data_IF_077331678388
#
_entry.id   IF_077331678388
#
_cell.length_a   1.000
_cell.length_b   1.000
_cell.length_c   1.000
_cell.angle_alpha   90.00
_cell.angle_beta   90.00
_cell.angle_gamma   90.00
#
_symmetry.space_group_name_H-M   'P 1'
#
loop_
_entity.id
_entity.type
_entity.pdbx_description
1 polymer ?
#
# COMPACT_ATOMS: atom_id res chain seq x y z
N UNK A 1 -14.41 -7.53 9.82
CA UNK A 1 -13.60 -6.42 10.08
C UNK A 1 -14.38 -5.07 10.66
N UNK A 2 -15.33 -5.04 10.05
CA UNK A 2 -16.24 -3.82 10.81
C UNK A 2 -17.13 -4.12 12.08
N UNK A 3 -17.41 -5.43 12.16
CA UNK A 3 -18.19 -5.81 13.12
C UNK A 3 -17.03 -5.99 14.21
N UNK A 4 -16.12 -6.54 13.75
CA UNK A 4 -14.77 -6.51 14.97
C UNK A 4 -14.58 -5.49 15.36
N UNK A 5 -14.43 -4.49 14.74
CA UNK A 5 -13.82 -3.27 15.13
C UNK A 5 -14.89 -2.46 15.85
N UNK A 6 -16.36 -2.21 15.66
CA UNK A 6 -16.84 -2.09 16.58
C UNK A 6 -17.45 -2.59 17.89
N UNK A 7 -17.43 -3.92 17.69
CA UNK A 7 -17.59 -4.51 18.87
C UNK A 7 -16.48 -4.71 19.77
N UNK A 8 -15.43 -4.52 19.54
CA UNK A 8 -14.41 -4.39 20.69
C UNK A 8 -13.77 -2.48 20.63
N UNK A 9 -14.88 -1.94 20.34
CA UNK A 9 -14.28 -0.76 20.57
C UNK A 9 -13.27 -0.21 20.36
N UNK A 10 -12.63 -0.55 19.02
CA UNK A 10 -11.63 0.00 18.66
C UNK A 10 -11.08 1.39 18.05
N UNK A 11 -10.34 2.21 18.31
CA UNK A 11 -10.42 3.46 18.13
C UNK A 11 -9.93 3.96 16.84
N UNK A 12 -8.55 3.00 16.52
CA UNK A 12 -7.57 2.86 15.56
C UNK A 12 -7.49 1.41 14.89
N UNK A 13 -6.44 1.61 13.48
CA UNK A 13 -6.26 0.18 12.74
C UNK A 13 -4.64 0.19 12.18
N UNK A 14 -4.34 -1.10 13.44
CA UNK A 14 -2.73 -1.46 12.47
C UNK A 14 -2.98 -2.30 11.20
N UNK A 15 -2.35 -2.15 10.05
CA UNK A 15 -2.24 -2.99 9.20
C UNK A 15 -0.44 -3.58 8.65
N UNK A 16 -0.30 -4.92 9.00
CA UNK A 16 0.89 -5.20 8.98
C UNK A 16 0.61 -6.04 7.80
N UNK A 17 1.59 -6.44 7.16
CA UNK A 17 1.81 -6.84 6.00
C UNK A 17 2.39 -6.42 4.81
N UNK A 18 2.45 -7.53 3.61
CA UNK A 18 2.38 -6.65 2.22
C UNK A 18 1.00 -6.22 1.82
N UNK A 19 1.50 -5.69 0.38
CA UNK A 19 0.08 -4.90 0.00
C UNK A 19 -1.34 -5.57 0.05
N UNK A 20 -1.53 -6.53 -0.15
CA UNK A 20 -2.64 -7.07 0.49
C UNK A 20 -3.43 -6.93 1.80
N UNK A 21 -2.26 -7.11 3.14
CA UNK A 21 -2.26 -6.83 4.27
C UNK A 21 -2.40 -5.80 4.64
N UNK A 22 -2.05 -4.45 4.02
CA UNK A 22 -2.40 -3.35 4.26
C UNK A 22 -3.76 -2.90 3.28
N UNK A 23 -3.95 -3.22 2.26
CA UNK A 23 -5.08 -2.81 1.73
C UNK A 23 -6.19 -3.33 2.48
N UNK A 24 -6.41 -4.35 3.45
CA UNK A 24 -7.13 -5.70 3.97
C UNK A 24 -7.80 -3.80 5.35
N UNK A 25 -6.40 -3.58 5.62
CA UNK A 25 -6.68 -2.46 6.72
C UNK A 25 -7.62 -1.10 6.31
N UNK A 26 -6.99 -0.61 5.02
CA UNK A 26 -7.82 0.16 4.46
C UNK A 26 -8.81 -0.09 4.22
N UNK A 27 -9.29 -1.09 3.32
CA UNK A 27 -10.93 -1.18 2.85
C UNK A 27 -11.63 -1.41 4.70
N UNK A 28 -11.04 -2.09 5.63
CA UNK A 28 -12.08 -1.82 6.99
C UNK A 28 -12.52 -0.86 6.83
N UNK A 29 -10.87 0.75 7.14
CA UNK A 29 -10.72 1.76 7.82
C UNK A 29 -12.12 2.61 6.92
N UNK A 30 -12.16 1.92 5.48
CA UNK A 30 -12.88 3.03 4.88
C UNK A 30 -14.41 3.02 5.38
N UNK A 31 -15.21 1.35 5.99
CA UNK A 31 -16.03 1.06 5.91
C UNK A 31 -16.42 1.10 7.79
N UNK A 32 -15.49 1.08 8.80
CA UNK A 32 -15.81 0.66 9.83
C UNK A 32 -16.56 1.53 10.54
N UNK A 33 -16.55 2.98 10.30
CA UNK A 33 -17.47 4.00 10.93
C UNK A 33 -18.38 4.52 10.20
N UNK A 34 -18.61 4.01 8.87
CA UNK A 34 -19.27 4.56 7.77
C UNK A 34 -20.84 3.26 7.86
N UNK A 35 -22.03 4.01 6.77
CA UNK A 35 -22.85 3.16 6.70
C UNK A 35 -22.42 1.95 5.54
N UNK A 36 -22.15 2.36 4.53
CA UNK A 36 -21.69 2.43 2.94
C UNK A 36 -21.38 0.72 2.77
N UNK A 37 -21.31 0.36 2.13
CA UNK A 37 -21.10 -0.61 1.69
C UNK A 37 -19.28 -0.64 1.29
N UNK A 38 -18.13 -1.34 1.06
CA UNK A 38 -17.16 -1.45 0.58
C UNK A 38 -16.91 -0.69 -1.16
N UNK A 39 -17.83 -1.48 -1.86
CA UNK A 39 -18.17 -1.30 -3.30
C UNK A 39 -18.51 0.04 -3.67
N UNK A 40 -19.49 0.74 -2.61
CA UNK A 40 -19.69 2.59 -2.82
C UNK A 40 -18.41 3.23 -3.16
N UNK A 41 -17.46 2.80 -2.31
CA UNK A 41 -16.02 3.45 -2.56
C UNK A 41 -15.25 3.05 -3.71
N UNK A 42 -15.64 2.28 -4.71
CA UNK A 42 -14.66 1.82 -6.20
C UNK A 42 -14.44 3.34 -6.95
N UNK A 43 -13.02 3.09 -7.34
CA UNK A 43 -12.34 4.35 -7.97
C UNK A 43 -12.94 5.10 -9.18
N UNK A 44 -13.79 4.34 -9.76
CA UNK A 44 -14.66 4.45 -11.11
C UNK A 44 -15.67 5.93 -11.11
N UNK A 45 -16.34 5.45 -9.34
CA UNK A 45 -17.53 5.96 -8.92
C UNK A 45 -16.85 7.25 -8.07
N UNK A 46 -18.15 8.41 -8.50
CA UNK A 46 -17.85 9.86 -7.89
C UNK A 46 -17.35 9.66 -5.91
N UNK A 47 -16.19 9.95 -5.22
CA UNK A 47 -16.43 10.13 -4.33
C UNK A 47 -17.41 10.77 -3.34
N UNK A 48 -17.88 9.76 -1.95
CA UNK A 48 -18.50 9.81 -1.18
C UNK A 48 -18.24 11.29 -0.01
N UNK A 49 -19.35 12.57 -0.50
CA UNK A 49 -19.34 13.50 0.25
C UNK A 49 -19.13 13.61 1.90
N UNK A 50 -20.30 12.81 2.28
CA UNK A 50 -20.52 12.88 3.14
C UNK A 50 -20.20 11.45 4.54
N UNK A 51 -19.09 11.27 4.72
CA UNK A 51 -18.99 10.32 5.47
C UNK A 51 -18.54 10.84 7.17
N UNK A 52 -18.45 9.80 8.05
CA UNK A 52 -18.41 9.77 9.28
C UNK A 52 -16.62 9.85 9.46
N UNK A 53 -16.08 9.82 10.46
CA UNK A 53 -14.95 9.61 10.84
C UNK A 53 -14.00 8.23 10.47
N UNK A 54 -13.12 8.45 10.12
CA UNK A 54 -12.01 7.62 9.19
C UNK A 54 -11.32 6.78 10.65
N UNK A 55 -11.14 5.75 11.27
CA UNK A 55 -10.28 5.26 12.33
C UNK A 55 -8.79 5.78 11.72
N UNK A 56 -8.22 6.14 12.83
CA UNK A 56 -6.38 6.63 12.52
C UNK A 56 -5.74 4.85 11.75
N UNK A 57 -5.03 4.99 10.75
CA UNK A 57 -4.27 3.84 10.29
C UNK A 57 -3.20 4.17 9.74
N UNK A 58 -2.70 3.07 10.78
CA UNK A 58 -0.88 2.84 10.84
C UNK A 58 -0.65 1.48 9.88
N UNK A 59 0.13 1.98 8.83
CA UNK A 59 0.41 0.73 7.85
C UNK A 59 2.07 0.30 8.03
N UNK A 60 2.25 -1.33 8.18
CA UNK A 60 4.13 -1.31 8.42
C UNK A 60 4.37 -2.54 7.33
N UNK A 61 4.74 -1.87 6.46
CA UNK A 61 4.75 -2.90 5.36
C UNK A 61 5.99 -4.58 5.52
N UNK A 62 5.49 -5.32 5.16
CA UNK A 62 6.94 -6.82 5.42
C UNK A 62 7.01 -7.40 4.01
N UNK A 63 6.39 -6.35 2.86
CA UNK A 63 7.37 -6.15 1.49
C UNK A 63 8.16 -5.12 1.10
N UNK A 64 8.83 -4.93 0.44
CA UNK A 64 9.27 -3.60 -0.55
C UNK A 64 8.70 -3.79 -1.93
N UNK A 65 7.76 -2.79 -1.89
CA UNK A 65 7.04 -2.83 -3.82
C UNK A 65 6.06 -1.98 -4.07
N UNK A 66 4.63 -2.64 -3.57
CA UNK A 66 3.40 -2.15 -3.69
C UNK A 66 3.41 -0.67 -3.30
N UNK A 67 4.02 -0.13 -2.52
CA UNK A 67 3.95 1.37 -2.51
C UNK A 67 2.66 1.53 -0.98
N UNK A 68 2.11 0.47 -0.89
CA UNK A 68 0.59 0.55 -0.44
C UNK A 68 0.37 1.50 0.72
N UNK A 69 1.67 1.49 1.80
CA UNK A 69 1.67 2.34 2.66
C UNK A 69 1.14 3.90 2.84
N UNK A 70 1.32 4.06 0.92
CA UNK A 70 1.81 5.97 1.18
C UNK A 70 0.30 6.22 -0.10
N UNK A 71 -0.33 5.12 -0.17
CA UNK A 71 -1.69 5.22 -0.74
C UNK A 71 -2.96 5.37 -0.59
N UNK A 72 -4.11 6.45 -0.80
CA UNK A 72 -5.38 6.21 -0.38
C UNK A 72 -5.99 4.93 -1.40
N UNK A 73 -5.56 4.09 -1.81
CA UNK A 73 -5.91 3.19 -2.61
C UNK A 73 -5.97 1.71 -2.07
N UNK A 74 -7.12 1.14 -2.06
CA UNK A 74 -6.86 -0.26 -1.95
C UNK A 74 -7.49 -0.99 -2.60
N UNK A 75 -6.52 -2.45 -3.02
CA UNK A 75 -6.84 -3.21 -4.27
C UNK A 75 -7.81 -4.31 -3.20
N UNK A 76 -8.96 -4.79 -3.56
CA UNK A 76 -10.15 -5.63 -2.93
C UNK A 76 -10.54 -6.23 -3.97
N UNK A 77 -10.13 -8.33 -3.63
CA UNK A 77 -11.16 -8.80 -4.90
C UNK A 77 -12.70 -9.59 -4.59
N UNK A 78 -13.52 -8.45 -5.46
CA UNK A 78 -14.63 -8.67 -5.43
C UNK A 78 -15.19 -10.17 -6.14
N UNK A 79 -15.62 -11.09 -4.96
CA UNK A 79 -15.87 -12.49 -5.30
C UNK A 79 -17.07 -12.82 -6.34
N UNK A 80 -17.75 -12.33 -5.87
CA UNK A 80 -19.41 -12.30 -7.13
C UNK A 80 -18.87 -11.88 -8.47
N UNK A 81 -18.07 -10.75 -8.52
CA UNK A 81 -17.42 -10.36 -10.17
C UNK A 81 -16.22 -11.09 -10.50
N UNK A 82 -15.48 -11.62 -9.77
CA UNK A 82 -14.28 -12.77 -9.67
C UNK A 82 -13.16 -11.47 -10.16
N UNK A 83 -13.47 -10.42 -9.97
CA UNK A 83 -12.49 -8.78 -10.19
C UNK A 83 -11.86 -8.24 -9.11
N UNK A 84 -10.15 -7.80 -9.38
CA UNK A 84 -10.22 -7.03 -8.37
C UNK A 84 -10.19 -5.94 -8.11
N UNK A 85 -11.01 -5.09 -7.80
CA UNK A 85 -11.35 -4.03 -7.89
C UNK A 85 -10.44 -2.76 -7.02
N UNK A 86 -10.65 -1.45 -7.38
CA UNK A 86 -10.02 -0.42 -6.53
C UNK A 86 -10.94 0.08 -5.97
N UNK A 87 -10.80 0.22 -4.21
CA UNK A 87 -11.81 0.82 -4.00
C UNK A 87 -10.95 2.29 -3.16
N UNK A 88 -11.00 3.86 -3.46
CA UNK A 88 -10.61 4.58 -2.50
C UNK A 88 -11.53 6.08 -1.76
N UNK A 89 -10.03 6.51 -1.11
CA UNK A 89 -11.14 7.87 -0.50
C UNK A 89 -9.98 8.93 -0.31
N UNK A 90 -10.05 9.87 -0.22
CA UNK A 90 -8.66 10.88 -0.40
C UNK A 90 -7.89 10.78 1.35
N UNK A 91 -9.32 10.45 2.86
CA UNK A 91 -9.60 10.45 3.51
C UNK A 91 -8.77 8.65 3.90
N UNK A 92 -9.11 7.62 3.29
CA UNK A 92 -8.21 6.43 3.45
C UNK A 92 -6.28 5.84 3.78
N UNK A 93 -5.41 7.28 3.18
CA UNK A 93 -4.42 7.35 3.51
C UNK A 93 -3.99 7.32 4.62
N UNK A 94 -2.70 6.06 4.88
CA UNK A 94 -2.52 6.24 6.59
C UNK A 94 -2.08 7.20 6.89
N UNK A 95 -2.01 7.57 8.09
CA UNK A 95 -1.21 8.58 9.13
C UNK A 95 -0.19 8.51 9.09
N UNK A 96 0.40 7.23 9.35
CA UNK A 96 2.04 6.52 9.52
C UNK A 96 1.97 5.69 8.94
N UNK A 97 3.33 5.51 7.78
CA UNK A 97 3.81 4.50 7.25
C UNK A 97 5.15 4.14 8.19
N UNK A 98 5.35 2.77 8.97
CA UNK A 98 6.42 2.63 9.86
C UNK A 98 7.63 1.46 8.76
N UNK A 99 8.21 2.22 8.19
CA UNK A 99 9.55 1.45 7.61
C UNK A 99 10.45 0.69 8.07
N UNK A 100 10.16 -0.27 8.38
CA UNK A 100 11.86 -1.38 9.55
C UNK A 100 12.09 -2.21 8.08
N UNK A 101 12.94 -2.51 7.67
CA UNK A 101 13.86 -3.07 6.56
C UNK A 101 14.11 -4.47 7.13
N UNK A 102 14.10 -4.68 8.62
CA UNK A 102 13.88 -5.95 9.71
C UNK A 102 13.29 -6.87 9.27
N UNK A 103 12.01 -6.26 8.79
CA UNK A 103 10.59 -6.71 8.70
C UNK A 103 10.35 -7.43 7.11
N UNK A 104 11.34 -7.16 6.51
CA UNK A 104 11.70 -7.79 5.16
C UNK A 104 12.34 -8.87 4.88
N UNK A 105 13.31 -9.27 5.86
CA UNK A 105 14.57 -10.41 5.85
C UNK A 105 13.79 -11.71 5.43
N UNK A 106 12.91 -11.96 6.29
CA UNK A 106 12.14 -13.24 5.87
C UNK A 106 11.56 -13.87 4.79
N UNK A 107 11.30 -12.22 3.90
CA UNK A 107 10.59 -12.78 2.72
C UNK A 107 11.05 -13.45 1.65
N UNK A 108 10.69 -14.60 0.99
CA UNK A 108 11.09 -15.79 0.17
C UNK A 108 11.66 -14.82 -1.26
N UNK A 109 13.23 -15.44 -1.21
CA UNK A 109 13.39 -14.69 -2.57
C UNK A 109 12.87 -14.37 -4.09
N UNK A 110 11.85 -15.56 -3.95
CA UNK A 110 11.23 -15.27 -5.50
C UNK A 110 9.64 -13.89 -5.06
N UNK A 111 9.60 -13.67 -3.87
CA UNK A 111 8.32 -12.81 -3.89
C UNK A 111 9.55 -11.18 -3.51
N UNK A 112 10.52 -11.42 -2.92
CA UNK A 112 11.52 -10.01 -3.33
C UNK A 112 11.95 -9.81 -4.30
N UNK A 113 12.21 -10.31 -5.67
CA UNK A 113 12.39 -10.26 -7.35
C UNK A 113 10.61 -9.60 -7.37
N UNK A 114 9.53 -10.66 -7.04
CA UNK A 114 8.27 -10.11 -7.76
C UNK A 114 8.09 -8.84 -7.00
N UNK A 115 8.34 -8.35 -5.78
CA UNK A 115 7.61 -6.86 -5.21
C UNK A 115 8.83 -5.88 -5.83
N UNK A 116 9.69 -6.14 -5.82
CA UNK A 116 10.79 -5.11 -5.96
C UNK A 116 10.84 -4.74 -7.40
N UNK A 117 10.43 -5.96 -8.50
CA UNK A 117 10.15 -5.48 -10.04
C UNK A 117 8.76 -4.96 -9.83
N UNK A 118 7.72 -5.07 -9.13
CA UNK A 118 6.81 -4.06 -8.68
C UNK A 118 6.71 -2.53 -8.88
N UNK A 119 7.87 -2.70 -7.33
CA UNK A 119 8.34 -1.37 -7.07
C UNK A 119 9.37 -0.58 -8.10
N UNK A 120 9.95 -1.16 -9.25
CA UNK A 120 10.48 -0.97 -10.52
C UNK A 120 9.26 -0.43 -11.51
N UNK A 121 9.01 -1.06 -11.76
CA UNK A 121 7.62 -0.88 -12.71
C UNK A 121 6.69 0.39 -12.46
N UNK A 122 6.44 0.75 -11.05
CA UNK A 122 5.73 1.73 -10.12
C UNK A 122 6.81 2.97 -10.84
N UNK A 123 7.57 2.89 -10.68
CA UNK A 123 9.10 4.08 -10.80
C UNK A 123 8.74 4.32 -12.34
N UNK A 124 9.10 3.08 -13.18
CA UNK A 124 8.62 3.40 -14.42
C UNK A 124 7.49 4.74 -14.95
N UNK A 125 6.87 3.89 -14.39
CA UNK A 125 5.37 4.32 -14.89
C UNK A 125 4.82 5.77 -14.28
N UNK A 126 5.13 6.01 -12.91
CA UNK A 126 5.14 7.33 -12.29
C UNK A 126 6.20 8.20 -13.20
N UNK A 127 7.50 8.22 -13.73
CA UNK A 127 8.35 8.82 -14.53
C UNK A 127 7.86 8.57 -16.24
N UNK A 128 6.82 7.59 -16.90
CA UNK A 128 6.22 7.91 -17.85
C UNK A 128 5.12 8.99 -17.95
N UNK A 129 4.71 8.87 -16.79
CA UNK A 129 3.03 9.75 -17.38
C UNK A 129 3.55 11.23 -17.39
N UNK A 130 2.91 11.09 -18.58
CA UNK A 130 2.81 12.97 -18.85
C UNK A 130 2.62 14.14 -17.96
N UNK A 131 3.07 13.95 -16.79
CA UNK A 131 2.85 15.59 -15.82
C UNK A 131 3.51 16.30 -15.73
N UNK A 132 2.81 17.46 -15.30
CA UNK A 132 3.77 19.32 -15.18
C UNK A 132 4.60 19.16 -13.88
N UNK A 133 4.60 17.53 -13.08
CA UNK A 133 4.94 17.67 -11.73
C UNK A 133 6.14 17.02 -11.83
N UNK A 134 7.25 18.13 -11.77
CA UNK A 134 8.71 18.20 -12.21
C UNK A 134 9.17 16.89 -10.14
N UNK A 135 8.58 17.03 -9.15
CA UNK A 135 8.94 16.95 -8.13
C UNK A 135 8.63 15.27 -8.05
N UNK A 136 7.46 15.08 -8.63
CA UNK A 136 7.13 13.32 -8.59
C UNK A 136 7.95 12.74 -10.09
N UNK A 137 8.31 13.53 -10.72
CA UNK A 137 9.64 13.34 -11.35
C UNK A 137 11.15 12.53 -11.09
N UNK A 138 11.39 13.57 -9.98
CA UNK A 138 12.30 13.26 -9.40
C UNK A 138 12.36 12.37 -8.19
N UNK A 139 11.30 12.58 -7.62
CA UNK A 139 11.13 10.93 -6.71
C UNK A 139 11.05 9.77 -7.45
N UNK A 140 10.46 9.93 -8.50
CA UNK A 140 10.78 8.63 -9.46
C UNK A 140 11.65 8.24 -9.67
N UNK A 141 12.41 8.74 -10.33
CA UNK A 141 13.84 8.69 -10.66
C UNK A 141 14.79 7.72 -9.58
N UNK A 142 14.87 8.99 -8.53
CA UNK A 142 15.47 8.61 -6.70
C UNK A 142 15.09 7.28 -6.89
N UNK A 143 14.04 6.77 -6.75
CA UNK A 143 13.35 5.60 -6.62
C UNK A 143 14.26 4.48 -7.50
N UNK A 144 13.71 4.48 -8.59
CA UNK A 144 14.56 4.24 -9.77
C UNK A 144 15.74 3.62 -9.73
N UNK A 145 16.33 4.61 -9.27
CA UNK A 145 18.52 4.16 -9.20
C UNK A 145 18.37 3.68 -8.13
N UNK A 146 17.97 3.69 -6.70
CA UNK A 146 17.71 2.85 -5.42
C UNK A 146 17.50 1.66 -5.60
N UNK A 147 16.34 1.43 -6.66
CA UNK A 147 16.20 -0.53 -6.91
C UNK A 147 17.06 -0.17 -8.00
N UNK A 148 17.24 -0.05 -8.67
CA UNK A 148 18.77 -0.66 -9.68
C UNK A 148 19.73 -1.11 -8.74
N UNK A 149 20.34 -0.61 -8.00
CA UNK A 149 21.55 -0.66 -7.20
C UNK A 149 21.46 -1.76 -6.03
N UNK A 150 20.47 -1.88 -5.95
CA UNK A 150 19.93 -2.86 -4.86
C UNK A 150 18.45 -3.93 -4.64
N UNK A 151 18.08 -4.12 -5.81
CA UNK A 151 17.07 -5.08 -5.89
C UNK A 151 17.62 -6.64 -6.23
N UNK A 152 19.20 -6.73 -7.32
CA UNK A 152 19.97 -7.75 -7.19
C UNK A 152 20.65 -8.13 -5.99
N UNK A 153 21.12 -6.81 -5.49
CA UNK A 153 21.91 -7.39 -3.95
C UNK A 153 20.78 -7.97 -2.70
N UNK A 154 20.07 -7.44 -2.58
CA UNK A 154 18.94 -8.03 -1.95
C UNK A 154 18.47 -9.54 -2.22
N UNK A 155 18.74 -9.82 -3.63
CA UNK A 155 17.87 -11.25 -3.98
C UNK A 155 19.40 -11.67 -3.83
N UNK A 156 20.15 -11.52 -3.94
CA UNK A 156 21.50 -12.69 -3.76
C UNK A 156 21.53 -12.86 -2.41
N UNK A 157 21.63 -11.62 -1.21
CA UNK A 157 22.21 -11.06 -0.34
C UNK A 157 21.20 -10.59 0.94
N UNK A 158 19.73 -12.00 1.31
CA UNK A 158 18.64 -11.20 1.78
C UNK A 158 18.66 -10.86 2.98
N UNK A 159 19.82 -10.81 4.19
CA UNK A 159 19.83 -10.58 5.14
C UNK A 159 20.54 -9.09 5.12
N UNK A 160 21.22 -8.34 4.03
CA UNK A 160 21.98 -7.33 3.71
C UNK A 160 21.08 -6.16 4.39
N UNK A 161 20.79 -5.68 5.29
CA UNK A 161 19.93 -4.74 5.92
C UNK A 161 20.00 -3.08 5.61
N UNK A 162 21.11 -2.74 4.92
CA UNK A 162 21.48 -1.50 3.98
C UNK A 162 20.54 -1.43 2.68
N UNK A 163 20.52 -2.49 1.71
CA UNK A 163 20.22 -3.04 0.54
C UNK A 163 18.56 -3.11 0.65
N UNK A 164 17.91 -3.53 1.64
CA UNK A 164 16.89 -3.46 2.42
C UNK A 164 16.22 -2.46 2.66
N UNK A 165 16.66 -1.65 3.39
CA UNK A 165 16.16 -0.44 3.74
C UNK A 165 16.25 0.75 2.36
N UNK A 166 17.41 0.50 1.32
CA UNK A 166 17.16 1.27 0.18
C UNK A 166 16.07 0.57 -1.03
N UNK A 167 15.66 -0.42 -0.40
CA UNK A 167 14.48 -0.79 -1.43
C UNK A 167 13.05 -0.56 -0.87
#
# INVERSE_FOLDING_TARGET
GKSFYKEGKHDSIIAIGGGSGMDGGKAISLIANNSENLWDFEYEKSPIKKLSSFPPLICIPTTAGTGAETESTAMVTNSELGMKLCVWHPKQKPITALLDPCLTVSLPKNLTAWTGTDALVHGIEAFCVDSLYSVADGMALQGLNLIGNNLLEVYKNPDNLNARGAM
#
